data_IF_003452702612
#
_entry.id   IF_003452702612
#
_cell.length_a   1.000
_cell.length_b   1.000
_cell.length_c   1.000
_cell.angle_alpha   90.00
_cell.angle_beta   90.00
_cell.angle_gamma   90.00
#
_symmetry.space_group_name_H-M   'P 1'
#
loop_
_entity.id
_entity.type
_entity.pdbx_description
1 polymer ?
#
# COMPACT_ATOMS: atom_id res chain seq x y z
N UNK A 1 1.43 10.11 14.78
CA UNK A 1 0.67 8.51 14.50
C UNK A 1 -1.11 9.59 13.99
N UNK A 2 -1.04 9.31 12.56
CA UNK A 2 -2.41 10.25 11.78
C UNK A 2 -3.75 9.80 12.74
N UNK A 3 -4.38 10.64 13.23
CA UNK A 3 -5.89 10.35 13.95
C UNK A 3 -6.64 9.28 12.43
N UNK A 4 -8.15 9.48 12.87
CA UNK A 4 -9.26 8.90 11.87
C UNK A 4 -9.25 9.57 10.74
N UNK A 5 -9.79 10.77 11.15
CA UNK A 5 -9.63 11.71 9.96
C UNK A 5 -8.87 11.96 8.90
N UNK A 6 -7.22 11.79 9.60
CA UNK A 6 -6.68 11.93 8.47
C UNK A 6 -6.19 10.63 7.14
N UNK A 7 -6.81 9.22 7.86
CA UNK A 7 -6.66 8.16 7.39
C UNK A 7 -7.58 7.69 6.51
N UNK A 8 -8.99 8.43 7.18
CA UNK A 8 -10.29 8.56 5.85
C UNK A 8 -10.21 9.55 4.54
N UNK A 9 -8.76 10.76 4.81
CA UNK A 9 -8.81 11.58 3.84
C UNK A 9 -7.75 10.43 2.84
N UNK A 10 -6.96 10.61 3.58
CA UNK A 10 -5.90 9.69 2.63
C UNK A 10 -6.85 8.38 1.90
N UNK A 11 -7.29 7.42 2.35
CA UNK A 11 -8.00 6.22 1.65
C UNK A 11 -8.92 6.94 0.62
N UNK A 12 -10.09 7.95 0.67
CA UNK A 12 -10.76 8.37 -0.20
C UNK A 12 -10.26 9.44 -1.05
N UNK A 13 -8.51 10.07 -1.11
CA UNK A 13 -8.10 10.47 -2.03
C UNK A 13 -7.34 9.53 -2.84
N UNK A 14 -6.86 8.33 -2.54
CA UNK A 14 -6.34 7.11 -3.78
C UNK A 14 -7.16 6.43 -3.93
N UNK A 15 -8.48 6.01 -3.18
CA UNK A 15 -9.51 4.83 -3.78
C UNK A 15 -9.74 5.14 -5.43
N UNK A 16 -10.09 6.68 -6.07
CA UNK A 16 -10.48 6.59 -7.67
C UNK A 16 -9.41 5.86 -8.65
N UNK A 17 -8.23 5.90 -7.97
CA UNK A 17 -7.08 5.93 -8.88
C UNK A 17 -6.21 4.60 -8.86
N UNK A 18 -6.72 3.66 -7.63
CA UNK A 18 -6.08 2.56 -7.39
C UNK A 18 -6.89 1.26 -7.20
N UNK A 19 -8.04 2.08 -7.17
CA UNK A 19 -9.62 0.67 -7.13
C UNK A 19 -9.69 0.04 -8.73
N UNK A 20 -9.46 -1.43 -8.51
CA UNK A 20 -9.68 -2.36 -9.97
C UNK A 20 -8.28 -2.30 -11.01
N UNK A 21 -7.37 -1.31 -10.53
CA UNK A 21 -5.75 -1.27 -11.05
C UNK A 21 -5.17 -2.78 -10.80
N UNK A 22 -4.20 -2.94 -11.31
CA UNK A 22 -3.19 -4.36 -11.42
C UNK A 22 -1.56 -3.69 -10.77
N UNK A 23 -1.47 -4.03 -9.74
CA UNK A 23 -0.12 -3.70 -9.57
C UNK A 23 1.05 -4.80 -10.63
N UNK A 24 1.54 -3.88 -10.85
CA UNK A 24 2.42 -4.32 -11.67
C UNK A 24 4.00 -4.36 -11.18
N UNK A 25 4.19 -3.31 -10.21
CA UNK A 25 5.91 -3.91 -9.64
C UNK A 25 5.15 -3.36 -8.10
N UNK A 26 6.28 -4.21 -7.41
CA UNK A 26 6.38 -3.84 -5.92
C UNK A 26 7.71 -3.18 -5.52
N UNK A 27 8.17 -2.65 -5.24
CA UNK A 27 9.67 -2.15 -5.07
C UNK A 27 9.58 -1.80 -3.26
N UNK A 28 10.58 -2.12 -2.51
CA UNK A 28 10.62 -1.95 -1.05
C UNK A 28 12.27 -1.00 -1.07
N UNK A 29 12.31 0.11 -0.56
CA UNK A 29 13.91 0.17 -0.66
C UNK A 29 13.76 0.61 1.06
N UNK A 30 13.12 0.49 1.89
CA UNK A 30 13.78 0.50 3.17
C UNK A 30 12.47 -0.72 3.85
N UNK A 31 12.87 -1.41 4.41
CA UNK A 31 12.24 -2.92 5.23
C UNK A 31 11.99 -2.60 6.64
N UNK A 32 12.50 -1.42 7.30
CA UNK A 32 12.61 -1.41 8.86
C UNK A 32 11.97 -0.79 9.03
N UNK A 33 10.48 -1.01 9.09
CA UNK A 33 8.96 -0.41 9.66
C UNK A 33 9.13 -1.12 11.04
N UNK A 34 8.12 -0.52 11.89
CA UNK A 34 8.00 -0.81 13.07
C UNK A 34 7.32 -2.67 13.33
N UNK A 35 7.12 -3.20 11.86
CA UNK A 35 7.50 -4.43 11.51
C UNK A 35 8.03 -4.54 10.70
N UNK A 36 9.20 -5.53 10.28
CA UNK A 36 9.43 -5.80 9.12
C UNK A 36 8.25 -5.81 7.96
N UNK A 37 8.67 -5.17 6.44
CA UNK A 37 7.65 -5.39 5.37
C UNK A 37 7.61 -7.04 5.29
N UNK A 38 6.35 -7.82 4.93
CA UNK A 38 5.98 -9.08 5.18
C UNK A 38 6.65 -9.41 3.49
N UNK A 39 7.37 -11.07 3.82
CA UNK A 39 7.88 -11.40 2.28
C UNK A 39 7.07 -11.77 1.96
N UNK A 40 5.73 -12.21 1.82
CA UNK A 40 4.92 -12.63 0.38
C UNK A 40 4.27 -11.38 -0.15
N UNK A 41 4.83 -9.78 0.48
CA UNK A 41 4.31 -8.76 -0.70
C UNK A 41 4.93 -8.68 -2.00
N UNK A 42 6.14 -9.51 -1.88
CA UNK A 42 7.23 -9.59 -3.32
C UNK A 42 6.28 -10.43 -4.23
N UNK A 43 5.27 -11.08 -3.91
CA UNK A 43 4.25 -11.89 -5.06
C UNK A 43 3.04 -10.90 -5.20
N UNK A 44 3.27 -9.88 -4.96
CA UNK A 44 1.90 -8.71 -5.11
C UNK A 44 2.36 -8.76 -6.90
N UNK A 45 2.80 -8.34 -8.19
CA UNK A 45 2.50 -8.57 -8.51
C UNK A 45 1.45 -9.11 -9.55
N UNK A 46 1.06 -8.53 -10.19
CA UNK A 46 0.03 -9.17 -11.17
C UNK A 46 -1.63 -9.65 -9.94
N UNK A 47 -1.63 -8.84 -8.95
CA UNK A 47 -2.66 -9.14 -8.41
C UNK A 47 -3.28 -7.88 -8.62
N UNK A 48 -5.03 -7.88 -8.03
CA UNK A 48 -6.17 -7.11 -8.15
C UNK A 48 -6.55 -6.50 -7.26
#
# INVERSE_FOLDING_TARGET
MPELPEVETTMRGIEPYVHGQVINRFIVRNNQLRWPVAKETADLQGQR
#
